data_IF_055589823105
#
_entry.id   IF_055589823105
#
_cell.length_a   1.000
_cell.length_b   1.000
_cell.length_c   1.000
_cell.angle_alpha   90.00
_cell.angle_beta   90.00
_cell.angle_gamma   90.00
#
_symmetry.space_group_name_H-M   'P 1'
#
loop_
_entity.id
_entity.type
_entity.pdbx_description
1 polymer ?
#
# COMPACT_ATOMS: atom_id res chain seq x y z
N UNK A 1 -10.87 -21.57 -3.33
CA UNK A 1 -11.65 -20.02 -3.51
C UNK A 1 -10.63 -19.26 -2.11
N UNK A 2 -9.30 -19.13 -2.06
CA UNK A 2 -8.76 -18.89 -0.62
C UNK A 2 -9.23 -17.27 -0.61
N UNK A 3 -9.49 -17.17 0.89
CA UNK A 3 -10.10 -15.61 1.25
C UNK A 3 -8.24 -15.04 1.88
N UNK A 4 -8.47 -14.11 0.83
CA UNK A 4 -6.84 -13.39 0.26
C UNK A 4 -7.17 -12.45 2.04
N UNK A 5 -6.36 -12.28 3.17
CA UNK A 5 -6.28 -11.59 4.39
C UNK A 5 -5.90 -10.55 4.47
N UNK A 6 -6.19 -9.51 3.32
CA UNK A 6 -5.92 -7.74 3.99
C UNK A 6 -6.23 -7.13 5.43
N UNK A 7 -7.03 -8.12 6.42
CA UNK A 7 -7.28 -7.82 7.57
C UNK A 7 -6.78 -7.43 8.48
N UNK A 8 -5.32 -6.78 8.70
CA UNK A 8 -4.92 -6.21 9.23
C UNK A 8 -3.99 -4.78 8.67
N UNK A 9 -4.26 -4.38 7.44
CA UNK A 9 -3.66 -3.11 7.28
C UNK A 9 -4.52 -2.17 8.04
N UNK A 10 -3.15 -1.05 8.49
CA UNK A 10 -3.91 0.07 9.27
C UNK A 10 -4.60 0.80 8.13
N UNK A 11 -5.75 1.52 8.91
CA UNK A 11 -6.58 2.68 7.95
C UNK A 11 -6.05 3.59 7.46
N UNK A 12 -4.80 4.19 8.16
CA UNK A 12 -4.28 5.26 7.71
C UNK A 12 -2.64 5.12 8.19
N UNK A 13 -1.78 5.51 7.23
CA UNK A 13 -0.51 5.57 7.28
C UNK A 13 -0.04 7.34 6.84
N UNK A 14 1.45 7.32 7.76
CA UNK A 14 1.83 9.07 7.56
C UNK A 14 3.16 8.20 7.04
N UNK A 15 2.94 8.72 5.53
CA UNK A 15 4.27 9.12 4.58
C UNK A 15 4.90 10.77 4.72
N UNK A 16 5.73 10.39 5.74
CA UNK A 16 6.34 12.20 5.93
C UNK A 16 5.39 13.15 6.58
N UNK A 17 5.15 14.16 5.98
CA UNK A 17 3.97 14.66 6.43
C UNK A 17 2.72 14.49 5.91
N UNK A 18 2.40 13.57 5.27
CA UNK A 18 0.91 13.43 4.39
C UNK A 18 0.62 11.65 4.72
N UNK A 19 -0.82 12.28 5.01
CA UNK A 19 -1.73 11.03 6.03
C UNK A 19 -2.08 10.27 4.94
N UNK A 20 -2.15 9.26 4.77
CA UNK A 20 -2.70 8.24 3.59
C UNK A 20 -3.76 7.31 4.34
N UNK A 21 -4.63 6.82 3.53
CA UNK A 21 -5.97 6.20 3.29
C UNK A 21 -5.88 5.04 3.13
N UNK A 22 -6.44 4.31 3.63
CA UNK A 22 -6.25 2.78 2.95
C UNK A 22 -7.64 2.80 2.54
N UNK A 23 -7.55 2.23 1.06
CA UNK A 23 -8.94 1.98 0.58
C UNK A 23 -9.15 0.54 0.02
N UNK A 24 -9.00 -0.61 0.54
CA UNK A 24 -9.17 -1.85 0.92
C UNK A 24 -9.89 -2.41 -0.63
N UNK A 25 -9.85 -3.61 -1.09
CA UNK A 25 -10.33 -4.42 -2.21
C UNK A 25 -10.18 -3.39 -3.63
N UNK A 26 -8.96 -2.38 -3.54
CA UNK A 26 -9.27 -1.36 -4.49
C UNK A 26 -7.73 -1.41 -5.02
N UNK A 27 -7.37 -1.05 -6.09
CA UNK A 27 -6.05 -0.20 -6.88
C UNK A 27 -6.03 1.00 -7.37
N UNK A 28 -5.39 1.74 -7.11
CA UNK A 28 -4.60 2.82 -7.79
C UNK A 28 -4.20 2.85 -8.88
N UNK A 29 -4.87 3.58 -9.89
CA UNK A 29 -3.87 3.40 -11.09
C UNK A 29 -3.40 4.83 -11.44
N UNK A 30 -2.15 4.60 -12.08
CA UNK A 30 -1.85 5.57 -12.17
C UNK A 30 0.40 5.54 -13.16
N UNK A 31 1.14 6.45 -12.69
CA UNK A 31 2.12 6.20 -13.69
C UNK A 31 2.95 5.50 -11.89
N UNK A 32 3.67 4.18 -12.28
CA UNK A 32 4.52 3.67 -11.40
C UNK A 32 6.49 4.31 -11.66
N UNK A 33 6.12 4.65 -10.55
CA UNK A 33 7.94 4.88 -10.32
C UNK A 33 8.88 3.77 -9.95
N UNK A 34 8.39 3.03 -8.80
CA UNK A 34 8.78 1.80 -8.23
C UNK A 34 8.29 0.83 -7.88
N UNK A 35 8.64 -0.44 -7.94
CA UNK A 35 7.93 -1.70 -7.02
C UNK A 35 9.18 -2.57 -6.30
N UNK A 36 8.50 -2.93 -5.28
CA UNK A 36 9.38 -3.90 -4.33
C UNK A 36 8.55 -5.24 -3.99
N UNK A 37 9.09 -6.16 -4.70
CA UNK A 37 8.70 -7.70 -4.83
C UNK A 37 9.66 -8.46 -3.80
N UNK A 38 8.58 -9.21 -3.26
CA UNK A 38 9.06 -9.77 -1.95
C UNK A 38 9.34 -9.53 -0.70
N UNK A 39 8.10 -8.99 -0.29
CA UNK A 39 7.73 -8.45 1.29
C UNK A 39 7.38 -10.01 2.22
N UNK A 40 8.12 -10.49 2.80
CA UNK A 40 7.47 -11.87 3.21
C UNK A 40 6.91 -11.68 4.91
N UNK A 41 5.88 -12.29 4.94
CA UNK A 41 4.89 -12.55 6.05
C UNK A 41 5.86 -13.36 7.39
N UNK A 42 5.68 -12.25 8.73
CA UNK A 42 5.89 -12.79 9.83
C UNK A 42 5.02 -12.18 10.58
N UNK A 43 3.98 -12.53 10.52
CA UNK A 43 2.81 -13.10 11.89
C UNK A 43 2.50 -11.68 12.33
N UNK A 44 1.36 -10.96 11.86
CA UNK A 44 0.98 -9.89 11.96
C UNK A 44 -0.42 -9.70 13.07
N UNK A 45 -0.06 -9.85 14.21
CA UNK A 45 -1.35 -9.84 15.27
C UNK A 45 -0.71 -9.46 16.90
N UNK A 46 0.90 -9.44 17.68
CA UNK A 46 0.80 -8.84 18.37
C UNK A 46 2.64 -7.73 18.16
N UNK A 47 3.10 -7.31 17.16
CA UNK A 47 4.27 -7.14 16.89
C UNK A 47 3.70 -5.59 15.54
N UNK A 48 3.22 -4.52 16.30
CA UNK A 48 2.91 -3.32 15.48
C UNK A 48 4.64 -2.54 15.49
N UNK A 49 5.00 -3.25 16.65
CA UNK A 49 6.75 -2.53 17.10
C UNK A 49 7.86 -3.07 16.62
N UNK A 50 8.05 -4.25 15.73
CA UNK A 50 8.92 -5.47 16.13
C UNK A 50 8.35 -5.85 14.57
N UNK A 51 8.50 -5.31 12.99
CA UNK A 51 8.80 -5.44 11.67
C UNK A 51 9.80 -4.68 11.18
N UNK A 52 10.93 -4.73 11.89
CA UNK A 52 12.60 -4.50 11.15
C UNK A 52 12.68 -4.38 10.02
N UNK A 53 13.23 -3.38 9.75
CA UNK A 53 13.95 -2.55 8.23
C UNK A 53 13.26 -2.82 6.60
N UNK A 54 12.61 -4.03 6.47
CA UNK A 54 12.06 -4.22 4.74
C UNK A 54 10.65 -3.59 4.68
N UNK A 55 9.68 -3.30 5.76
CA UNK A 55 8.35 -3.11 5.23
C UNK A 55 8.46 -1.21 5.74
N UNK A 56 9.59 -0.71 5.69
CA UNK A 56 10.33 0.55 5.82
C UNK A 56 10.39 1.30 4.54
N UNK A 57 10.67 -0.14 3.40
CA UNK A 57 11.22 -0.29 2.33
C UNK A 57 9.91 0.58 1.40
N UNK A 58 8.59 0.38 1.68
CA UNK A 58 7.69 0.62 0.87
C UNK A 58 7.36 2.04 1.28
N UNK A 59 7.38 2.52 2.43
CA UNK A 59 7.35 4.27 3.00
C UNK A 59 8.64 4.70 2.55
N UNK A 60 9.78 4.14 2.91
CA UNK A 60 10.77 4.71 2.47
C UNK A 60 11.33 4.87 0.94
N UNK A 61 10.45 4.12 -0.10
CA UNK A 61 10.58 4.38 -1.27
C UNK A 61 9.44 5.70 -1.55
N UNK A 62 8.26 5.69 -1.08
CA UNK A 62 7.03 6.65 -1.47
C UNK A 62 7.82 7.83 -0.86
N UNK A 63 8.55 8.01 0.46
CA UNK A 63 9.16 9.37 0.80
C UNK A 63 9.96 9.71 -0.49
N UNK A 64 10.96 8.98 -0.80
CA UNK A 64 12.26 8.89 -1.52
C UNK A 64 11.92 9.57 -3.06
N UNK A 65 10.84 9.11 -3.24
CA UNK A 65 9.92 9.24 -4.73
C UNK A 65 8.97 10.01 -4.19
N UNK A 66 8.46 10.94 -3.81
CA UNK A 66 7.25 12.14 -3.25
C UNK A 66 6.06 11.30 -3.67
N UNK A 67 5.87 10.27 -3.55
CA UNK A 67 5.22 9.46 -4.13
C UNK A 67 3.48 9.97 -3.72
N UNK A 68 2.50 9.42 -4.73
CA UNK A 68 1.12 10.04 -4.54
C UNK A 68 -0.11 9.19 -4.28
N UNK A 69 0.60 7.93 -4.18
CA UNK A 69 -0.38 6.83 -4.12
C UNK A 69 0.77 5.54 -4.36
N UNK A 70 0.42 4.53 -3.17
CA UNK A 70 0.73 3.02 -2.75
C UNK A 70 -0.37 2.00 -2.93
N UNK A 71 0.10 0.81 -3.75
CA UNK A 71 -0.45 -0.22 -4.19
C UNK A 71 -0.01 -1.05 -2.79
N UNK A 72 -0.56 -1.67 -2.60
CA UNK A 72 -0.31 -3.36 -1.90
C UNK A 72 -0.95 -4.60 -1.97
N UNK A 73 -0.11 -5.35 -2.50
CA UNK A 73 -1.23 -6.59 -3.47
C UNK A 73 -0.66 -7.53 -2.51
N UNK A 74 -1.47 -8.49 -1.85
CA UNK A 74 -1.01 -9.76 -1.67
C UNK A 74 -1.02 -10.74 -3.02
N UNK A 75 0.15 -11.97 -3.00
CA UNK A 75 1.06 -12.62 -3.84
C UNK A 75 0.45 -13.49 -3.85
N UNK A 76 0.66 -14.02 -2.65
CA UNK A 76 0.25 -15.53 -1.93
C UNK A 76 -0.12 -14.78 -0.34
N UNK A 77 -0.72 -16.25 0.46
CA UNK A 77 -0.82 -16.22 1.59
C UNK A 77 0.12 -15.38 2.41
N UNK A 78 1.40 -15.78 2.15
CA UNK A 78 2.85 -14.91 3.07
C UNK A 78 3.60 -14.42 2.16
N UNK A 79 3.28 -13.92 1.22
CA UNK A 79 3.74 -12.76 -0.17
C UNK A 79 2.88 -11.14 -0.67
N UNK A 80 3.94 -10.67 -0.03
CA UNK A 80 3.12 -9.19 -0.73
C UNK A 80 3.93 -8.36 -1.54
N UNK A 81 3.86 -7.67 -2.57
CA UNK A 81 4.46 -6.39 -3.05
C UNK A 81 3.92 -5.14 -3.10
N UNK A 82 4.08 -4.11 -2.58
CA UNK A 82 4.17 -2.93 -2.82
C UNK A 82 4.55 -2.04 -4.19
N UNK A 83 3.76 -0.96 -5.08
CA UNK A 83 4.15 -0.45 -5.90
C UNK A 83 4.38 1.41 -5.74
N UNK A 84 4.69 2.00 -5.99
CA UNK A 84 4.96 3.29 -5.71
C UNK A 84 4.49 4.42 -6.96
N UNK A 85 3.43 5.10 -6.71
CA UNK A 85 2.60 5.76 -8.03
C UNK A 85 3.52 6.93 -7.49
N UNK A 86 4.00 7.71 -8.95
CA UNK A 86 3.99 8.92 -8.97
C UNK A 86 3.17 10.57 -9.31
N UNK A 87 1.85 9.20 -9.89
CA UNK A 87 1.15 10.10 -10.79
C UNK A 87 -0.57 9.27 -10.33
N UNK A 88 -1.46 9.67 -9.93
CA UNK A 88 -2.49 8.72 -9.91
C UNK A 88 -3.98 9.48 -11.04
N UNK A 89 -4.55 8.29 -11.63
CA UNK A 89 -5.21 8.87 -12.43
C UNK A 89 -6.86 8.25 -12.06
N UNK A 90 -6.64 7.40 -11.29
CA UNK A 90 -7.87 6.34 -11.02
C UNK A 90 -8.16 5.75 -9.79
N UNK A 91 -9.06 4.99 -9.53
CA UNK A 91 -9.08 3.81 -8.41
C UNK A 91 -9.97 2.99 -8.62
N UNK A 92 -9.57 1.54 -9.41
CA UNK A 92 -10.18 0.75 -9.25
C UNK A 92 -10.70 -0.22 -8.47
N UNK A 93 -11.58 -1.35 -8.66
CA UNK A 93 -11.75 -2.62 -7.72
C UNK A 93 -10.82 -3.66 -7.85
N UNK A 94 -9.78 -4.44 -7.33
CA UNK A 94 -8.96 -5.38 -7.14
C UNK A 94 -9.09 -6.10 -5.62
N UNK A 95 -9.32 -7.50 -6.42
CA UNK A 95 -9.29 -8.47 -5.43
C UNK A 95 -7.63 -8.76 -5.13
N UNK A 96 -7.68 -8.66 -3.17
CA UNK A 96 -6.25 -8.85 -2.91
C UNK A 96 -5.30 -7.51 -2.74
N UNK A 97 -5.87 -6.12 -3.21
CA UNK A 97 -5.11 -5.53 -3.25
C UNK A 97 -5.47 -4.17 -2.27
N UNK A 98 -4.97 -3.40 -2.03
CA UNK A 98 -5.26 -2.07 -1.43
C UNK A 98 -4.62 -0.91 -1.95
N UNK A 99 -5.00 0.15 -1.93
CA UNK A 99 -4.78 1.66 -2.26
C UNK A 99 -4.55 2.76 -1.28
N UNK A 100 -3.25 2.97 -1.32
CA UNK A 100 -3.32 4.33 -0.38
C UNK A 100 -2.71 5.51 -0.81
N UNK A 101 -3.57 6.30 -0.57
CA UNK A 101 -3.66 7.54 -1.11
C UNK A 101 -4.07 8.81 -0.65
N UNK A 102 -3.65 9.84 -0.01
CA UNK A 102 -4.42 11.11 0.27
C UNK A 102 -5.55 11.41 0.51
N UNK A 103 -6.47 11.45 1.39
CA UNK A 103 -8.13 12.07 1.38
C UNK A 103 -8.06 13.20 0.54
N UNK A 104 -7.53 13.95 0.10
CA UNK A 104 -7.38 15.00 -0.55
C UNK A 104 -7.59 14.75 -1.97
N UNK A 105 -6.53 13.36 -2.42
CA UNK A 105 -6.86 12.98 -4.28
C UNK A 105 -8.31 12.27 -4.06
N UNK A 106 -8.68 11.42 -3.02
CA UNK A 106 -10.14 10.50 -2.96
C UNK A 106 -11.19 11.73 -3.96
N UNK A 107 -11.02 12.65 -3.42
CA UNK A 107 -11.81 13.47 -3.91
C UNK A 107 -12.04 14.72 -5.35
N UNK A 108 -11.16 13.89 -5.63
CA UNK A 108 -10.55 14.67 -7.15
C UNK A 108 -10.84 13.72 -8.48
N UNK A 109 -10.76 12.50 -7.83
CA UNK A 109 -11.02 11.23 -8.77
C UNK A 109 -12.33 10.83 -8.73
N UNK A 110 -13.60 11.12 -8.17
CA UNK A 110 -14.82 10.60 -8.27
C UNK A 110 -15.71 11.70 -8.65
#
# INVERSE_FOLDING_TARGET
MHTILLIALPSFLNYGNVMFHLLQNTECKGGKVYEIQEVALVLFQILVAIWNQDVDQCSQACLAFSCVAVNVFQLGEFDFTCEILGTMEGIIPAQGAACYTPLRRILFIN
#
